data_IF_471958551194
#
_entry.id   IF_471958551194
#
_cell.length_a   1.000
_cell.length_b   1.000
_cell.length_c   1.000
_cell.angle_alpha   90.00
_cell.angle_beta   90.00
_cell.angle_gamma   90.00
#
_symmetry.space_group_name_H-M   'P 1'
#
loop_
_entity.id
_entity.type
_entity.pdbx_description
1 polymer ?
2 non-polymer ?
3 non-polymer ?
4 non-polymer ?
5 non-polymer ?
6 water ?
#
# COMPACT_ATOMS: atom_id res chain seq x y z
N UNK A 19 0.42 19.85 28.37
CA UNK A 19 0.39 19.11 27.11
C UNK A 19 0.74 19.99 25.90
N UNK A 20 1.71 19.56 25.08
CA UNK A 20 2.18 20.35 23.94
C UNK A 20 1.09 20.34 22.84
N UNK A 21 0.95 21.46 22.13
CA UNK A 21 -0.10 21.63 21.12
C UNK A 21 0.58 21.90 19.76
N UNK A 22 -0.01 21.36 18.67
CA UNK A 22 0.47 21.63 17.30
C UNK A 22 -0.73 22.02 16.47
N UNK A 23 -0.72 23.24 15.91
CA UNK A 23 -1.82 23.79 15.11
C UNK A 23 -3.18 23.64 15.80
N UNK A 24 -3.23 24.02 17.07
CA UNK A 24 -4.48 24.12 17.81
C UNK A 24 -4.84 22.95 18.71
N UNK A 25 -4.45 21.70 18.34
CA UNK A 25 -4.90 20.50 19.04
C UNK A 25 -3.82 19.88 19.94
N UNK A 26 -4.23 19.05 20.92
CA UNK A 26 -3.28 18.38 21.81
C UNK A 26 -2.49 17.37 20.99
N UNK A 27 -1.18 17.42 21.14
CA UNK A 27 -0.29 16.41 20.59
C UNK A 27 0.67 16.07 21.73
N UNK A 28 0.20 15.19 22.60
CA UNK A 28 0.70 15.06 23.95
C UNK A 28 1.56 13.83 24.06
N UNK A 29 2.84 13.98 23.80
CA UNK A 29 3.72 12.83 23.58
C UNK A 29 4.78 12.75 24.69
N UNK A 30 4.36 13.09 25.91
CA UNK A 30 5.16 13.05 27.13
C UNK A 30 6.40 13.88 26.99
N UNK A 31 7.25 13.85 28.02
CA UNK A 31 8.52 14.57 27.94
C UNK A 31 9.56 13.88 27.04
N UNK A 32 9.39 12.58 26.71
CA UNK A 32 10.34 11.88 25.86
C UNK A 32 10.51 12.57 24.50
N UNK A 33 9.41 13.00 23.89
CA UNK A 33 9.43 13.60 22.56
C UNK A 33 9.10 15.08 22.61
N UNK A 34 10.00 15.93 22.11
CA UNK A 34 9.89 17.38 22.19
C UNK A 34 10.14 18.05 20.83
N UNK A 35 9.97 19.40 20.74
CA UNK A 35 10.29 20.17 19.55
C UNK A 35 9.50 19.64 18.34
N UNK A 36 8.16 19.65 18.44
CA UNK A 36 7.31 19.05 17.41
C UNK A 36 7.21 19.98 16.20
N UNK A 37 7.25 19.40 14.99
CA UNK A 37 6.92 20.11 13.74
C UNK A 37 5.88 19.30 12.96
N UNK A 38 4.89 19.97 12.43
CA UNK A 38 3.88 19.33 11.58
C UNK A 38 4.53 18.71 10.33
N UNK A 39 4.17 17.44 9.98
CA UNK A 39 4.56 16.78 8.72
C UNK A 39 3.36 16.79 7.75
N UNK A 40 2.19 16.37 8.22
CA UNK A 40 0.97 16.34 7.42
C UNK A 40 -0.16 15.57 8.07
N UNK A 41 -1.33 15.47 7.42
CA UNK A 41 -2.44 14.67 7.97
C UNK A 41 -2.22 13.17 7.75
N UNK A 42 -2.64 12.35 8.73
CA UNK A 42 -2.71 10.89 8.64
C UNK A 42 -4.15 10.49 8.32
N UNK A 43 -4.66 9.38 8.92
CA UNK A 43 -6.04 8.92 8.72
C UNK A 43 -6.96 9.37 9.89
N UNK A 44 -6.51 9.16 11.15
CA UNK A 44 -7.30 9.53 12.33
C UNK A 44 -6.66 10.62 13.18
N UNK A 45 -5.73 11.37 12.59
CA UNK A 45 -5.04 12.46 13.27
C UNK A 45 -3.84 12.96 12.49
N UNK A 46 -3.14 13.95 13.02
CA UNK A 46 -1.98 14.52 12.34
C UNK A 46 -0.68 13.73 12.59
N UNK A 47 0.29 13.98 11.75
CA UNK A 47 1.64 13.44 11.84
C UNK A 47 2.58 14.60 12.08
N UNK A 48 3.48 14.42 13.06
CA UNK A 48 4.51 15.36 13.44
C UNK A 48 5.82 14.65 13.50
N UNK A 49 6.90 15.38 13.27
CA UNK A 49 8.21 14.95 13.70
C UNK A 49 8.49 15.53 15.10
N UNK A 50 9.35 14.84 15.83
CA UNK A 50 9.71 15.23 17.19
C UNK A 50 11.11 14.74 17.48
N UNK A 51 11.79 15.37 18.42
CA UNK A 51 13.07 14.90 18.88
C UNK A 51 12.83 13.84 19.96
N UNK A 52 13.39 12.63 19.77
CA UNK A 52 13.37 11.55 20.76
C UNK A 52 14.54 11.79 21.74
N UNK A 53 14.26 12.15 22.99
CA UNK A 53 15.32 12.46 23.95
C UNK A 53 16.06 11.21 24.46
N UNK A 54 15.47 10.01 24.35
CA UNK A 54 16.16 8.77 24.66
C UNK A 54 17.16 8.35 23.55
N UNK A 55 16.69 8.16 22.30
CA UNK A 55 17.57 7.72 21.21
C UNK A 55 18.33 8.85 20.50
N UNK A 56 18.01 10.11 20.79
CA UNK A 56 18.74 11.28 20.25
C UNK A 56 18.65 11.39 18.72
N UNK A 57 17.44 11.18 18.19
CA UNK A 57 17.10 11.34 16.76
C UNK A 57 15.70 11.91 16.65
N UNK A 58 15.42 12.65 15.57
CA UNK A 58 14.05 12.99 15.28
C UNK A 58 13.35 11.72 14.75
N UNK A 59 12.08 11.62 15.11
CA UNK A 59 11.16 10.51 14.82
C UNK A 59 9.88 11.09 14.22
N UNK A 60 9.03 10.24 13.65
CA UNK A 60 7.69 10.64 13.25
C UNK A 60 6.69 10.09 14.27
N UNK A 61 5.64 10.86 14.55
CA UNK A 61 4.59 10.44 15.44
C UNK A 61 3.27 10.75 14.81
N UNK A 62 2.39 9.76 14.71
CA UNK A 62 1.04 9.97 14.23
C UNK A 62 0.05 9.81 15.36
N UNK A 63 -0.90 10.72 15.46
CA UNK A 63 -1.96 10.75 16.47
C UNK A 63 -3.18 10.08 15.91
N UNK A 64 -3.79 9.18 16.67
CA UNK A 64 -4.94 8.40 16.26
C UNK A 64 -5.99 8.59 17.33
N UNK A 65 -7.20 8.94 16.91
CA UNK A 65 -8.36 9.07 17.76
C UNK A 65 -9.48 8.19 17.16
N UNK A 66 -9.42 6.86 17.37
CA UNK A 66 -10.37 5.93 16.70
C UNK A 66 -11.57 5.45 17.51
N UNK A 67 -11.71 5.83 18.80
CA UNK A 67 -12.53 5.01 19.72
C UNK A 67 -14.04 5.25 19.66
N UNK A 68 -14.50 6.25 18.91
CA UNK A 68 -15.94 6.45 18.71
C UNK A 68 -16.52 5.45 17.68
N UNK A 69 -15.68 4.93 16.75
CA UNK A 69 -16.15 4.18 15.57
C UNK A 69 -15.55 2.77 15.43
N UNK A 70 -16.37 1.87 14.89
CA UNK A 70 -16.08 0.44 14.74
C UNK A 70 -15.01 0.29 13.68
N UNK A 71 -15.21 0.94 12.51
CA UNK A 71 -14.30 0.88 11.37
C UNK A 71 -12.96 1.52 11.71
N UNK A 72 -12.96 2.61 12.51
CA UNK A 72 -11.71 3.29 12.89
C UNK A 72 -10.94 2.42 13.86
N UNK A 73 -11.61 1.89 14.90
CA UNK A 73 -11.01 0.94 15.82
C UNK A 73 -10.40 -0.26 15.09
N UNK A 74 -11.18 -0.80 14.12
CA UNK A 74 -10.80 -1.96 13.32
C UNK A 74 -9.46 -1.70 12.61
N UNK A 75 -9.34 -0.60 11.88
CA UNK A 75 -8.19 -0.33 11.03
C UNK A 75 -6.94 0.04 11.84
N UNK A 76 -7.16 0.73 12.97
CA UNK A 76 -6.10 1.05 13.92
C UNK A 76 -5.56 -0.22 14.52
N UNK A 77 -6.45 -1.10 14.99
CA UNK A 77 -6.06 -2.35 15.57
C UNK A 77 -5.37 -3.25 14.55
N UNK A 78 -5.92 -3.35 13.35
CA UNK A 78 -5.36 -4.22 12.28
C UNK A 78 -3.90 -3.84 12.01
N UNK A 79 -3.67 -2.56 11.82
CA UNK A 79 -2.35 -2.06 11.55
C UNK A 79 -1.37 -2.30 12.68
N UNK A 80 -1.79 -2.00 13.95
CA UNK A 80 -0.90 -2.22 15.09
C UNK A 80 -0.50 -3.67 15.16
N UNK A 81 -1.48 -4.61 15.07
CA UNK A 81 -1.17 -6.03 15.14
C UNK A 81 -0.18 -6.44 14.01
N UNK A 82 -0.44 -5.97 12.78
CA UNK A 82 0.47 -6.32 11.67
C UNK A 82 1.89 -5.74 11.90
N UNK A 83 1.99 -4.45 12.16
CA UNK A 83 3.29 -3.78 12.24
C UNK A 83 4.14 -4.25 13.40
N UNK A 84 3.52 -4.63 14.53
CA UNK A 84 4.27 -5.23 15.64
C UNK A 84 4.76 -6.63 15.33
N UNK A 85 4.04 -7.38 14.48
CA UNK A 85 4.46 -8.75 14.13
C UNK A 85 5.52 -8.71 13.04
N UNK A 86 5.47 -7.73 12.14
CA UNK A 86 6.40 -7.68 11.01
C UNK A 86 7.71 -7.09 11.40
N UNK A 87 8.79 -7.64 10.85
CA UNK A 87 10.10 -7.03 10.98
C UNK A 87 10.82 -7.15 9.64
N UNK A 88 10.93 -6.03 8.91
CA UNK A 88 11.54 -6.00 7.60
C UNK A 88 12.08 -4.60 7.23
N UNK A 89 13.22 -4.54 6.56
CA UNK A 89 13.87 -3.26 6.24
C UNK A 89 13.01 -2.36 5.36
N UNK A 90 12.10 -2.95 4.53
CA UNK A 90 11.26 -2.19 3.60
C UNK A 90 9.81 -2.05 4.09
N UNK A 91 9.54 -2.26 5.39
CA UNK A 91 8.29 -2.09 5.99
C UNK A 91 8.51 -1.19 7.23
N UNK A 92 7.70 -0.11 7.35
CA UNK A 92 7.84 0.82 8.49
C UNK A 92 7.51 0.01 9.78
N UNK A 93 8.32 0.19 10.79
CA UNK A 93 8.07 -0.44 12.09
C UNK A 93 7.37 0.49 13.07
N UNK A 94 7.01 -0.03 14.21
CA UNK A 94 6.56 0.77 15.35
C UNK A 94 7.70 0.74 16.40
N UNK A 95 8.19 1.91 16.75
CA UNK A 95 9.27 2.09 17.73
C UNK A 95 8.69 2.28 19.14
N UNK A 96 7.55 2.91 19.24
CA UNK A 96 6.89 3.22 20.53
C UNK A 96 5.43 3.48 20.28
N UNK A 97 4.60 3.31 21.32
CA UNK A 97 3.21 3.67 21.26
C UNK A 97 2.94 4.41 22.57
N UNK A 98 2.33 5.60 22.48
CA UNK A 98 2.00 6.40 23.65
C UNK A 98 0.51 6.41 23.83
N UNK A 99 0.10 6.11 25.08
CA UNK A 99 -1.26 6.28 25.44
C UNK A 99 -1.36 6.39 26.99
N UNK A 100 -2.50 6.80 27.43
CA UNK A 100 -2.79 6.90 28.86
C UNK A 100 -2.71 5.50 29.55
N UNK A 101 -2.44 5.49 30.88
CA UNK A 101 -2.22 4.21 31.55
C UNK A 101 -3.41 3.33 31.78
N UNK A 102 -4.61 3.85 31.63
CA UNK A 102 -5.85 3.12 31.82
C UNK A 102 -6.77 3.30 30.65
N UNK A 103 -7.69 2.31 30.47
CA UNK A 103 -8.68 2.33 29.41
C UNK A 103 -9.59 3.54 29.53
N UNK A 104 -9.98 3.88 30.76
CA UNK A 104 -10.87 5.00 31.02
C UNK A 104 -10.22 6.32 30.58
N UNK A 105 -8.93 6.51 30.87
CA UNK A 105 -8.24 7.73 30.51
C UNK A 105 -7.77 7.77 29.07
N UNK A 106 -7.85 6.66 28.31
CA UNK A 106 -7.22 6.57 27.01
C UNK A 106 -8.14 7.14 26.00
N UNK A 107 -7.77 8.26 25.38
CA UNK A 107 -8.57 8.86 24.32
C UNK A 107 -7.88 8.85 22.97
N UNK A 108 -6.62 9.18 22.95
CA UNK A 108 -5.79 9.15 21.74
C UNK A 108 -4.69 8.12 21.92
N UNK A 109 -4.16 7.65 20.80
CA UNK A 109 -3.02 6.76 20.77
C UNK A 109 -2.01 7.42 19.84
N UNK A 110 -0.75 7.47 20.23
CA UNK A 110 0.32 7.94 19.33
C UNK A 110 1.27 6.82 18.95
N UNK A 111 1.51 6.67 17.65
CA UNK A 111 2.45 5.63 17.16
C UNK A 111 3.69 6.35 16.70
N UNK A 112 4.84 5.94 17.23
CA UNK A 112 6.14 6.54 16.94
C UNK A 112 6.85 5.61 15.97
N UNK A 113 7.34 6.19 14.87
CA UNK A 113 8.01 5.47 13.78
C UNK A 113 9.24 6.22 13.36
N UNK A 114 10.14 5.52 12.63
CA UNK A 114 11.29 6.15 12.00
C UNK A 114 10.86 7.32 11.13
N UNK A 115 11.61 8.41 11.20
CA UNK A 115 11.31 9.57 10.45
C UNK A 115 11.86 9.36 9.03
N UNK A 116 11.01 9.61 8.03
CA UNK A 116 11.37 9.43 6.61
C UNK A 116 11.15 10.77 5.96
N UNK A 117 12.17 11.35 5.31
CA UNK A 117 12.27 12.70 4.66
C UNK A 117 11.00 12.95 3.85
N UNK A 118 10.62 11.95 3.02
CA UNK A 118 9.59 12.17 2.03
C UNK A 118 8.80 10.84 1.73
N UNK A 119 7.99 10.90 0.69
CA UNK A 119 7.30 9.73 0.19
C UNK A 119 7.28 9.79 -1.33
N UNK A 120 6.87 8.68 -1.97
CA UNK A 120 6.94 8.62 -3.40
C UNK A 120 5.93 9.56 -4.05
N UNK A 121 4.82 9.86 -3.40
CA UNK A 121 3.82 10.78 -3.98
C UNK A 121 4.49 12.18 -4.10
N UNK A 122 5.07 12.66 -3.01
CA UNK A 122 5.76 13.98 -2.98
C UNK A 122 6.89 14.02 -3.97
N UNK A 123 7.67 12.93 -4.04
CA UNK A 123 8.80 12.86 -4.94
C UNK A 123 8.34 12.93 -6.42
N UNK A 124 7.31 12.19 -6.78
CA UNK A 124 6.81 12.19 -8.14
C UNK A 124 6.21 13.55 -8.55
N UNK A 125 5.69 14.32 -7.61
CA UNK A 125 5.18 15.64 -7.94
C UNK A 125 6.30 16.61 -8.31
N UNK A 126 7.54 16.39 -7.81
CA UNK A 126 8.63 17.39 -7.84
C UNK A 126 9.91 16.94 -8.57
N UNK A 127 10.11 15.63 -8.80
CA UNK A 127 11.41 15.13 -9.23
C UNK A 127 11.29 14.11 -10.37
N UNK A 128 12.10 14.28 -11.38
CA UNK A 128 12.29 13.27 -12.41
C UNK A 128 13.16 12.14 -11.78
N UNK A 129 12.77 10.88 -11.98
CA UNK A 129 13.58 9.78 -11.48
C UNK A 129 14.44 9.23 -12.59
N UNK A 130 15.73 8.97 -12.28
CA UNK A 130 16.62 8.25 -13.19
C UNK A 130 16.13 6.82 -13.28
N UNK A 131 16.48 6.10 -14.35
CA UNK A 131 16.18 4.67 -14.45
C UNK A 131 16.78 3.92 -13.25
N UNK A 132 17.97 4.34 -12.76
CA UNK A 132 18.59 3.65 -11.65
C UNK A 132 17.75 3.80 -10.34
N UNK A 133 17.17 5.00 -10.12
CA UNK A 133 16.25 5.20 -8.98
C UNK A 133 14.97 4.38 -9.13
N UNK A 134 14.36 4.34 -10.32
CA UNK A 134 13.16 3.57 -10.60
C UNK A 134 13.44 2.10 -10.29
N UNK A 135 14.57 1.59 -10.76
CA UNK A 135 14.97 0.20 -10.55
C UNK A 135 15.09 -0.15 -9.05
N UNK A 136 15.79 0.70 -8.31
CA UNK A 136 15.98 0.55 -6.88
C UNK A 136 14.69 0.66 -6.10
N UNK A 137 13.83 1.63 -6.42
CA UNK A 137 12.56 1.80 -5.71
C UNK A 137 11.71 0.57 -5.96
N UNK A 138 11.61 0.12 -7.22
CA UNK A 138 10.77 -1.03 -7.53
C UNK A 138 11.30 -2.28 -6.81
N UNK A 139 12.64 -2.49 -6.85
CA UNK A 139 13.24 -3.60 -6.10
C UNK A 139 12.79 -3.62 -4.63
N UNK A 140 12.91 -2.47 -3.96
CA UNK A 140 12.61 -2.40 -2.54
C UNK A 140 11.11 -2.60 -2.25
N UNK A 141 10.24 -2.05 -3.11
CA UNK A 141 8.79 -2.31 -3.05
C UNK A 141 8.51 -3.82 -3.11
N UNK A 142 9.05 -4.50 -4.14
CA UNK A 142 8.84 -5.92 -4.28
C UNK A 142 9.46 -6.74 -3.16
N UNK A 143 10.63 -6.34 -2.65
CA UNK A 143 11.31 -7.06 -1.54
C UNK A 143 10.40 -6.98 -0.30
N UNK A 144 9.86 -5.80 0.00
CA UNK A 144 8.92 -5.64 1.10
C UNK A 144 7.63 -6.42 0.85
N UNK A 145 7.12 -6.35 -0.37
CA UNK A 145 5.90 -7.09 -0.72
C UNK A 145 6.10 -8.59 -0.62
N UNK A 146 7.29 -9.12 -0.96
CA UNK A 146 7.56 -10.57 -0.80
C UNK A 146 7.31 -11.00 0.65
N UNK A 147 7.80 -10.25 1.58
CA UNK A 147 7.65 -10.54 3.01
C UNK A 147 6.15 -10.47 3.41
N UNK A 148 5.45 -9.43 3.00
CA UNK A 148 4.04 -9.25 3.33
C UNK A 148 3.23 -10.45 2.81
N UNK A 149 3.34 -10.78 1.53
CA UNK A 149 2.66 -11.90 0.91
C UNK A 149 3.07 -13.25 1.50
N UNK A 150 4.35 -13.41 1.91
CA UNK A 150 4.85 -14.63 2.56
C UNK A 150 4.14 -14.86 3.94
N UNK A 151 3.62 -13.80 4.54
CA UNK A 151 2.87 -13.88 5.77
C UNK A 151 1.36 -14.09 5.48
N UNK A 152 0.99 -14.39 4.24
CA UNK A 152 -0.40 -14.51 3.80
C UNK A 152 -1.21 -13.28 4.00
N UNK A 153 -0.55 -12.09 3.93
CA UNK A 153 -1.22 -10.81 4.09
C UNK A 153 -1.19 -10.06 2.76
N UNK A 154 -2.27 -9.35 2.51
CA UNK A 154 -2.46 -8.45 1.40
C UNK A 154 -2.44 -7.03 1.92
N UNK A 155 -1.69 -6.13 1.32
CA UNK A 155 -1.60 -4.76 1.78
C UNK A 155 -2.96 -4.00 1.44
N UNK A 156 -3.35 -4.10 0.17
CA UNK A 156 -4.61 -3.66 -0.45
C UNK A 156 -4.75 -2.13 -0.60
N UNK A 157 -3.68 -1.35 -0.33
CA UNK A 157 -3.70 0.07 -0.65
C UNK A 157 -2.35 0.63 -0.99
N UNK A 158 -1.63 -0.11 -1.83
CA UNK A 158 -0.30 0.35 -2.25
C UNK A 158 -0.52 1.49 -3.24
N UNK A 159 0.20 2.54 -3.01
CA UNK A 159 0.13 3.77 -3.81
C UNK A 159 1.35 4.61 -3.42
N UNK A 160 1.74 5.61 -4.23
CA UNK A 160 2.95 6.38 -3.91
C UNK A 160 2.99 6.98 -2.50
N UNK A 161 1.84 7.50 -1.97
CA UNK A 161 1.86 8.14 -0.65
C UNK A 161 2.14 7.13 0.49
N UNK A 162 1.97 5.81 0.22
CA UNK A 162 2.25 4.78 1.16
C UNK A 162 3.64 4.19 1.03
N UNK A 163 4.54 4.86 0.31
CA UNK A 163 5.91 4.41 0.16
C UNK A 163 6.76 5.56 0.67
N UNK A 164 7.25 5.39 1.87
CA UNK A 164 8.14 6.35 2.49
C UNK A 164 9.58 6.22 2.04
N UNK A 165 10.27 7.35 1.91
CA UNK A 165 11.65 7.40 1.50
C UNK A 165 12.45 8.32 2.37
N UNK A 166 13.65 7.93 2.65
CA UNK A 166 14.56 8.73 3.46
C UNK A 166 15.57 9.42 2.57
N UNK A 167 16.57 10.18 3.14
CA UNK A 167 17.45 11.00 2.30
C UNK A 167 18.38 10.20 1.46
N UNK A 168 18.57 8.91 1.75
CA UNK A 168 19.43 8.05 0.97
C UNK A 168 18.57 7.10 0.14
N UNK A 169 17.30 7.41 -0.03
CA UNK A 169 16.41 6.63 -0.93
C UNK A 169 16.12 5.16 -0.45
N UNK A 170 16.26 4.89 0.84
CA UNK A 170 15.70 3.68 1.44
C UNK A 170 14.15 3.84 1.46
N UNK A 171 13.44 2.79 1.09
CA UNK A 171 12.02 2.77 0.95
C UNK A 171 11.41 1.83 1.95
N UNK A 172 10.32 2.28 2.55
CA UNK A 172 9.54 1.55 3.53
C UNK A 172 8.02 1.70 3.24
N UNK A 173 7.37 0.54 3.15
CA UNK A 173 5.94 0.47 2.91
C UNK A 173 5.25 0.84 4.20
N UNK A 174 4.25 1.71 4.13
CA UNK A 174 3.45 2.05 5.32
C UNK A 174 1.94 1.87 5.06
N UNK A 175 1.15 2.11 6.09
CA UNK A 175 -0.32 2.10 6.15
C UNK A 175 -0.88 0.69 5.92
N UNK A 176 -0.95 -0.11 6.99
CA UNK A 176 -1.58 -1.43 6.90
C UNK A 176 -3.05 -1.45 7.39
N UNK A 177 -3.69 -0.29 7.41
CA UNK A 177 -5.06 -0.17 7.88
C UNK A 177 -6.08 -0.85 6.98
N UNK A 178 -5.78 -1.08 5.67
CA UNK A 178 -6.70 -1.84 4.80
C UNK A 178 -6.26 -3.28 4.54
N UNK A 179 -5.20 -3.75 5.21
CA UNK A 179 -4.66 -5.07 4.96
C UNK A 179 -5.62 -6.18 5.39
N UNK A 180 -5.47 -7.34 4.75
CA UNK A 180 -6.30 -8.52 5.03
C UNK A 180 -5.46 -9.75 4.87
N UNK A 181 -5.85 -10.82 5.56
CA UNK A 181 -5.33 -12.14 5.28
C UNK A 181 -5.89 -12.62 3.94
N UNK A 182 -5.06 -13.17 3.08
CA UNK A 182 -5.52 -13.67 1.79
C UNK A 182 -6.59 -14.73 1.92
N UNK A 183 -7.55 -14.70 1.00
CA UNK A 183 -8.70 -15.58 1.04
C UNK A 183 -9.20 -15.80 -0.36
N UNK A 184 -8.39 -16.46 -1.21
CA UNK A 184 -8.79 -16.61 -2.60
C UNK A 184 -10.07 -17.38 -2.83
N UNK A 185 -10.42 -18.33 -1.93
CA UNK A 185 -11.68 -19.09 -2.11
C UNK A 185 -12.91 -18.25 -1.86
N UNK A 186 -12.80 -17.07 -1.22
CA UNK A 186 -13.93 -16.18 -1.10
C UNK A 186 -13.74 -14.87 -1.87
N UNK A 187 -12.97 -14.88 -2.96
CA UNK A 187 -12.71 -13.65 -3.74
C UNK A 187 -13.85 -13.23 -4.68
N UNK A 188 -14.71 -14.15 -5.07
CA UNK A 188 -15.66 -13.86 -6.14
C UNK A 188 -16.81 -13.04 -5.62
N UNK A 189 -17.23 -12.07 -6.43
CA UNK A 189 -18.40 -11.23 -6.14
C UNK A 189 -19.01 -10.82 -7.51
N UNK A 190 -20.09 -10.06 -7.46
CA UNK A 190 -20.71 -9.52 -8.64
C UNK A 190 -20.07 -8.25 -9.11
N UNK A 191 -20.74 -7.74 -10.11
CA UNK A 191 -20.33 -6.62 -10.91
C UNK A 191 -20.63 -5.32 -10.20
N UNK A 192 -19.68 -4.40 -10.21
CA UNK A 192 -19.86 -3.07 -9.65
C UNK A 192 -20.09 -3.07 -8.14
N UNK A 193 -19.39 -3.95 -7.44
CA UNK A 193 -19.43 -4.11 -5.97
C UNK A 193 -18.45 -3.14 -5.39
N UNK A 194 -18.90 -2.42 -4.40
CA UNK A 194 -18.19 -1.27 -3.86
C UNK A 194 -16.85 -1.74 -3.26
N UNK A 195 -15.88 -0.86 -3.33
CA UNK A 195 -14.56 -1.14 -2.83
C UNK A 195 -14.02 0.09 -2.14
N UNK A 196 -13.09 -0.14 -1.18
CA UNK A 196 -12.60 0.92 -0.29
C UNK A 196 -11.25 1.50 -0.74
N UNK A 197 -10.39 0.66 -1.31
CA UNK A 197 -8.98 0.98 -1.66
C UNK A 197 -8.83 2.04 -2.77
N UNK A 198 -7.66 2.69 -2.95
CA UNK A 198 -7.53 3.95 -3.73
C UNK A 198 -7.72 3.75 -5.26
N UNK A 199 -8.59 4.59 -5.87
CA UNK A 199 -9.11 4.30 -7.19
C UNK A 199 -8.07 4.06 -8.29
N UNK A 200 -7.09 4.94 -8.45
CA UNK A 200 -6.17 4.87 -9.56
C UNK A 200 -5.30 3.59 -9.56
N UNK A 201 -5.22 2.90 -8.43
CA UNK A 201 -4.30 1.76 -8.24
C UNK A 201 -5.13 0.44 -8.10
N UNK A 202 -6.46 0.46 -8.39
CA UNK A 202 -7.40 -0.67 -8.34
C UNK A 202 -7.35 -1.51 -9.56
N UNK A 203 -7.24 -2.81 -9.40
CA UNK A 203 -7.06 -3.77 -10.49
C UNK A 203 -8.42 -3.85 -11.19
N UNK A 204 -8.41 -4.18 -12.49
CA UNK A 204 -9.68 -4.15 -13.24
C UNK A 204 -10.75 -5.05 -12.65
N UNK A 205 -10.33 -6.23 -12.12
CA UNK A 205 -11.23 -7.23 -11.61
C UNK A 205 -12.06 -6.73 -10.40
N UNK A 206 -11.56 -5.70 -9.66
CA UNK A 206 -12.34 -5.14 -8.53
C UNK A 206 -13.75 -4.67 -8.98
N UNK A 207 -13.79 -4.06 -10.17
CA UNK A 207 -14.97 -3.48 -10.75
C UNK A 207 -15.85 -4.57 -11.45
N UNK A 208 -15.30 -5.77 -11.68
CA UNK A 208 -15.94 -6.83 -12.41
C UNK A 208 -16.43 -7.99 -11.53
N UNK A 209 -15.54 -8.65 -10.75
CA UNK A 209 -15.90 -9.88 -10.04
C UNK A 209 -15.03 -10.24 -8.82
N UNK A 210 -14.28 -9.26 -8.26
CA UNK A 210 -13.29 -9.55 -7.21
C UNK A 210 -13.46 -8.69 -5.99
N UNK A 211 -13.41 -9.32 -4.81
CA UNK A 211 -13.37 -8.65 -3.52
C UNK A 211 -11.96 -8.17 -3.12
N UNK A 212 -10.94 -8.45 -3.90
CA UNK A 212 -9.57 -8.07 -3.58
C UNK A 212 -8.92 -8.89 -2.48
N UNK A 213 -9.19 -10.19 -2.48
CA UNK A 213 -8.74 -11.12 -1.45
C UNK A 213 -7.57 -11.99 -1.93
N UNK A 214 -6.90 -11.64 -3.04
CA UNK A 214 -5.73 -12.38 -3.53
C UNK A 214 -4.57 -11.44 -3.73
N UNK A 215 -3.37 -12.03 -3.67
CA UNK A 215 -2.09 -11.36 -3.81
C UNK A 215 -1.96 -10.57 -5.12
N UNK A 216 -2.64 -11.04 -6.18
CA UNK A 216 -2.68 -10.35 -7.47
C UNK A 216 -3.18 -8.95 -7.39
N UNK A 217 -3.94 -8.59 -6.36
CA UNK A 217 -4.44 -7.21 -6.20
C UNK A 217 -3.30 -6.21 -5.98
N UNK A 218 -2.34 -6.62 -5.19
CA UNK A 218 -1.20 -5.79 -4.82
C UNK A 218 -0.23 -5.65 -5.98
N UNK A 219 -0.03 -6.73 -6.77
CA UNK A 219 0.84 -6.68 -7.96
C UNK A 219 0.33 -5.62 -8.96
N UNK A 220 -1.02 -5.55 -9.16
CA UNK A 220 -1.58 -4.54 -10.08
C UNK A 220 -1.16 -3.15 -9.58
N UNK A 221 -1.34 -2.88 -8.27
CA UNK A 221 -0.98 -1.58 -7.71
C UNK A 221 0.48 -1.25 -7.94
N UNK A 222 1.34 -2.24 -7.73
CA UNK A 222 2.79 -2.02 -7.96
C UNK A 222 3.06 -1.66 -9.44
N UNK A 223 2.39 -2.34 -10.35
CA UNK A 223 2.45 -2.04 -11.79
C UNK A 223 2.09 -0.61 -12.06
N UNK A 224 0.96 -0.11 -11.42
CA UNK A 224 0.53 1.28 -11.59
C UNK A 224 1.62 2.23 -11.07
N UNK A 225 2.26 1.87 -9.94
CA UNK A 225 3.33 2.69 -9.35
C UNK A 225 4.52 2.73 -10.23
N UNK A 226 4.93 1.60 -10.81
CA UNK A 226 6.01 1.56 -11.78
C UNK A 226 5.72 2.47 -12.97
N UNK A 227 4.52 2.34 -13.57
CA UNK A 227 4.14 3.23 -14.70
C UNK A 227 4.25 4.73 -14.29
N UNK A 228 3.77 5.09 -13.07
CA UNK A 228 3.82 6.44 -12.57
C UNK A 228 5.28 6.92 -12.35
N UNK A 229 6.17 6.01 -11.92
CA UNK A 229 7.59 6.35 -11.80
C UNK A 229 8.22 6.68 -13.15
N UNK A 230 7.76 6.03 -14.22
CA UNK A 230 8.27 6.23 -15.57
C UNK A 230 7.93 7.59 -16.19
N UNK A 231 6.77 8.17 -15.87
CA UNK A 231 6.31 9.40 -16.52
C UNK A 231 5.98 10.55 -15.54
N UNK A 232 5.99 10.29 -14.22
CA UNK A 232 5.49 11.20 -13.18
C UNK A 232 4.00 11.46 -13.24
N UNK A 233 3.23 10.64 -13.97
CA UNK A 233 1.80 10.87 -14.05
C UNK A 233 1.11 9.55 -13.78
N UNK A 234 0.00 9.53 -13.05
CA UNK A 234 -0.74 8.26 -12.88
C UNK A 234 -1.16 7.70 -14.24
N UNK A 235 -0.99 6.42 -14.41
CA UNK A 235 -1.28 5.75 -15.68
C UNK A 235 -2.82 5.65 -15.98
N UNK A 236 -3.64 5.44 -14.95
CA UNK A 236 -5.08 5.23 -15.11
C UNK A 236 -5.82 6.24 -14.17
N UNK A 237 -5.82 7.54 -14.48
CA UNK A 237 -6.40 8.52 -13.57
C UNK A 237 -7.92 8.61 -13.72
N UNK A 238 -8.63 7.57 -13.34
CA UNK A 238 -10.09 7.56 -13.38
C UNK A 238 -10.68 8.64 -12.47
N UNK A 239 -11.85 9.14 -12.84
CA UNK A 239 -12.58 10.09 -11.98
C UNK A 239 -13.67 9.42 -11.15
N UNK A 240 -13.96 8.14 -11.35
CA UNK A 240 -15.01 7.47 -10.59
C UNK A 240 -15.03 5.99 -10.88
N UNK A 241 -15.80 5.24 -10.07
CA UNK A 241 -15.77 3.79 -10.01
C UNK A 241 -15.62 3.12 -11.38
N UNK A 242 -16.65 3.15 -12.30
CA UNK A 242 -16.50 2.48 -13.58
C UNK A 242 -15.58 3.24 -14.53
N UNK A 243 -15.40 4.60 -14.39
CA UNK A 243 -14.38 5.35 -15.21
C UNK A 243 -12.99 4.80 -15.06
N UNK A 244 -12.69 4.22 -13.90
CA UNK A 244 -11.39 3.55 -13.68
C UNK A 244 -11.21 2.42 -14.68
N UNK A 245 -12.26 1.56 -14.85
CA UNK A 245 -12.21 0.52 -15.87
C UNK A 245 -12.04 1.12 -17.34
N UNK A 246 -12.70 2.26 -17.69
CA UNK A 246 -12.53 3.01 -18.96
C UNK A 246 -11.00 3.26 -19.26
N UNK A 247 -10.33 3.81 -18.27
CA UNK A 247 -8.91 4.11 -18.37
C UNK A 247 -8.04 2.84 -18.61
N UNK A 248 -8.30 1.78 -17.87
CA UNK A 248 -7.51 0.55 -17.94
C UNK A 248 -7.66 -0.07 -19.31
N UNK A 249 -8.92 -0.25 -19.74
CA UNK A 249 -9.18 -0.78 -21.09
C UNK A 249 -8.71 0.14 -22.24
N UNK A 250 -8.71 1.42 -22.04
CA UNK A 250 -8.14 2.37 -22.98
C UNK A 250 -6.68 2.10 -23.33
N UNK A 251 -5.92 1.48 -22.39
CA UNK A 251 -4.49 1.21 -22.58
C UNK A 251 -4.25 -0.27 -22.89
N UNK A 252 -4.83 -1.17 -22.10
CA UNK A 252 -4.64 -2.62 -22.32
C UNK A 252 -5.39 -3.11 -23.55
N UNK A 253 -6.46 -2.42 -23.92
CA UNK A 253 -7.32 -2.81 -25.01
C UNK A 253 -8.32 -3.83 -24.53
N UNK A 254 -9.18 -4.30 -25.46
CA UNK A 254 -10.23 -5.22 -25.09
C UNK A 254 -9.62 -6.53 -24.64
N UNK A 255 -10.17 -7.15 -23.57
CA UNK A 255 -9.69 -8.50 -23.21
C UNK A 255 -10.02 -9.55 -24.24
N UNK A 256 -9.14 -10.51 -24.28
CA UNK A 256 -9.25 -11.63 -25.20
C UNK A 256 -10.45 -12.48 -24.84
N UNK A 257 -10.90 -13.30 -25.77
CA UNK A 257 -11.94 -14.29 -25.48
C UNK A 257 -11.62 -15.16 -24.24
N UNK A 258 -10.38 -15.65 -24.13
CA UNK A 258 -10.01 -16.50 -23.02
C UNK A 258 -10.15 -15.74 -21.68
N UNK A 259 -9.66 -14.51 -21.63
CA UNK A 259 -9.75 -13.72 -20.42
C UNK A 259 -11.19 -13.38 -20.06
N UNK A 260 -12.01 -13.11 -21.07
CA UNK A 260 -13.44 -12.90 -20.87
C UNK A 260 -14.14 -14.14 -20.36
N UNK A 261 -13.81 -15.30 -20.95
CA UNK A 261 -14.41 -16.57 -20.51
C UNK A 261 -14.10 -16.89 -19.06
N UNK A 262 -12.98 -16.37 -18.48
CA UNK A 262 -12.73 -16.49 -17.05
C UNK A 262 -13.71 -15.73 -16.18
N UNK A 263 -14.41 -14.71 -16.72
CA UNK A 263 -15.37 -13.96 -15.95
C UNK A 263 -16.74 -14.64 -16.15
N UNK A 264 -17.14 -15.51 -15.21
CA UNK A 264 -18.38 -16.28 -15.36
C UNK A 264 -19.61 -15.40 -15.08
N UNK A 265 -19.45 -14.36 -14.23
CA UNK A 265 -20.57 -13.50 -13.87
C UNK A 265 -21.12 -12.78 -15.10
N UNK A 266 -22.43 -12.90 -15.35
CA UNK A 266 -22.96 -12.45 -16.62
C UNK A 266 -23.03 -10.94 -16.74
N UNK A 267 -23.37 -10.24 -15.65
CA UNK A 267 -23.39 -8.77 -15.67
C UNK A 267 -22.01 -8.20 -16.06
N UNK A 268 -20.94 -8.73 -15.45
CA UNK A 268 -19.58 -8.31 -15.73
C UNK A 268 -19.15 -8.67 -17.14
N UNK A 269 -19.34 -9.97 -17.53
CA UNK A 269 -19.06 -10.43 -18.90
C UNK A 269 -19.76 -9.61 -19.98
N UNK A 270 -21.07 -9.39 -19.84
CA UNK A 270 -21.86 -8.71 -20.85
C UNK A 270 -21.55 -7.22 -20.94
N UNK A 271 -21.18 -6.61 -19.80
CA UNK A 271 -20.63 -5.25 -19.85
C UNK A 271 -19.40 -5.17 -20.76
N UNK A 272 -18.44 -6.07 -20.57
CA UNK A 272 -17.24 -6.05 -21.40
C UNK A 272 -17.59 -6.32 -22.87
N UNK A 273 -18.49 -7.28 -23.13
CA UNK A 273 -18.92 -7.57 -24.49
C UNK A 273 -19.62 -6.41 -25.20
N UNK A 274 -20.26 -5.52 -24.42
CA UNK A 274 -21.00 -4.35 -24.88
C UNK A 274 -20.10 -3.28 -25.44
N UNK A 275 -18.79 -3.31 -25.08
CA UNK A 275 -17.91 -2.23 -25.43
C UNK A 275 -17.42 -2.38 -26.84
N UNK A 276 -17.18 -1.26 -27.53
CA UNK A 276 -16.49 -1.35 -28.82
C UNK A 276 -15.08 -1.88 -28.66
N UNK A 277 -14.54 -2.47 -29.72
CA UNK A 277 -13.19 -2.99 -29.72
C UNK A 277 -12.23 -1.83 -29.45
N UNK A 278 -11.22 -2.06 -28.54
CA UNK A 278 -10.19 -1.09 -28.18
C UNK A 278 -8.89 -1.81 -28.38
N UNK A 279 -7.98 -1.18 -29.12
CA UNK A 279 -6.64 -1.71 -29.36
C UNK A 279 -5.74 -1.40 -28.17
N UNK A 280 -4.78 -2.27 -27.93
CA UNK A 280 -3.73 -2.08 -26.92
C UNK A 280 -2.87 -0.89 -27.37
N UNK A 281 -2.51 -0.05 -26.41
CA UNK A 281 -1.54 1.01 -26.63
C UNK A 281 -0.18 0.40 -26.24
N UNK A 282 0.81 0.32 -27.18
CA UNK A 282 2.12 -0.23 -26.81
C UNK A 282 2.80 0.57 -25.72
N UNK A 283 3.36 -0.14 -24.76
CA UNK A 283 4.09 0.50 -23.65
C UNK A 283 5.21 1.43 -24.13
N UNK A 284 5.94 1.04 -25.18
CA UNK A 284 7.06 1.88 -25.66
C UNK A 284 6.54 3.18 -26.34
N UNK A 285 5.25 3.24 -26.73
CA UNK A 285 4.69 4.50 -27.24
C UNK A 285 4.26 5.38 -26.08
N UNK A 286 3.74 4.79 -24.98
CA UNK A 286 3.43 5.56 -23.79
C UNK A 286 4.66 6.01 -23.06
N UNK A 287 5.75 5.21 -23.09
CA UNK A 287 6.96 5.46 -22.30
C UNK A 287 8.18 5.31 -23.23
N UNK A 288 8.31 6.26 -24.17
CA UNK A 288 9.39 6.16 -25.16
C UNK A 288 10.82 6.23 -24.56
N UNK A 289 11.00 6.80 -23.37
CA UNK A 289 12.33 6.88 -22.72
C UNK A 289 12.61 5.72 -21.72
N UNK A 290 11.60 4.86 -21.46
CA UNK A 290 11.75 3.77 -20.51
C UNK A 290 12.67 2.65 -20.99
N UNK A 291 13.37 2.07 -20.04
CA UNK A 291 14.13 0.84 -20.24
C UNK A 291 13.19 -0.28 -20.76
N UNK A 292 13.58 -0.99 -21.80
CA UNK A 292 12.73 -2.03 -22.37
C UNK A 292 12.44 -3.17 -21.39
N UNK A 293 13.38 -3.50 -20.52
CA UNK A 293 13.19 -4.55 -19.51
C UNK A 293 12.16 -4.08 -18.50
N UNK A 294 12.22 -2.79 -18.09
CA UNK A 294 11.19 -2.22 -17.20
C UNK A 294 9.77 -2.38 -17.83
N UNK A 295 9.63 -2.14 -19.15
CA UNK A 295 8.36 -2.23 -19.85
C UNK A 295 7.91 -3.68 -19.96
N UNK A 296 8.83 -4.65 -20.11
CA UNK A 296 8.44 -6.06 -20.13
C UNK A 296 7.86 -6.44 -18.75
N UNK A 297 8.48 -5.97 -17.69
CA UNK A 297 7.99 -6.29 -16.33
C UNK A 297 6.67 -5.58 -16.06
N UNK A 298 6.56 -4.32 -16.49
CA UNK A 298 5.34 -3.54 -16.35
C UNK A 298 4.14 -4.26 -17.01
N UNK A 299 4.35 -4.76 -18.24
CA UNK A 299 3.34 -5.51 -18.96
C UNK A 299 2.85 -6.71 -18.18
N UNK A 300 3.76 -7.40 -17.52
CA UNK A 300 3.47 -8.62 -16.76
C UNK A 300 2.75 -8.31 -15.44
N UNK A 301 3.02 -7.14 -14.84
CA UNK A 301 2.32 -6.70 -13.64
C UNK A 301 0.92 -6.14 -14.01
N UNK A 302 0.81 -5.41 -15.13
CA UNK A 302 -0.48 -4.92 -15.60
C UNK A 302 -1.18 -5.83 -16.61
N UNK A 303 -1.25 -7.10 -16.27
CA UNK A 303 -2.00 -8.11 -16.99
C UNK A 303 -3.43 -8.08 -16.55
N UNK A 304 -4.38 -8.05 -17.53
CA UNK A 304 -5.80 -7.95 -17.21
C UNK A 304 -6.27 -9.10 -16.34
N UNK A 305 -5.89 -10.34 -16.71
CA UNK A 305 -6.37 -11.54 -16.08
C UNK A 305 -5.56 -11.77 -14.85
N UNK A 306 -6.12 -11.68 -13.63
CA UNK A 306 -5.27 -11.83 -12.44
C UNK A 306 -4.62 -13.19 -12.27
N UNK A 307 -5.18 -14.24 -12.89
CA UNK A 307 -4.53 -15.55 -12.91
C UNK A 307 -3.26 -15.60 -13.75
N UNK A 308 -3.12 -14.71 -14.73
CA UNK A 308 -1.95 -14.62 -15.60
C UNK A 308 -0.90 -13.60 -15.10
N UNK A 309 -1.29 -12.78 -14.13
CA UNK A 309 -0.46 -11.71 -13.57
C UNK A 309 0.74 -12.29 -12.83
N UNK A 310 1.89 -11.66 -13.03
CA UNK A 310 3.14 -12.10 -12.37
C UNK A 310 3.00 -12.00 -10.85
N UNK A 311 3.64 -12.94 -10.11
CA UNK A 311 3.67 -12.93 -8.65
C UNK A 311 4.92 -12.25 -8.18
N UNK A 312 4.96 -11.86 -6.91
CA UNK A 312 6.04 -11.05 -6.38
C UNK A 312 7.39 -11.70 -6.54
N UNK A 313 7.51 -13.03 -6.26
CA UNK A 313 8.81 -13.66 -6.38
C UNK A 313 9.29 -13.75 -7.82
N UNK A 314 8.37 -13.94 -8.77
CA UNK A 314 8.71 -13.86 -10.19
C UNK A 314 9.15 -12.47 -10.64
N UNK A 315 8.46 -11.42 -10.19
CA UNK A 315 8.84 -10.05 -10.46
C UNK A 315 10.29 -9.75 -9.98
N UNK A 316 10.63 -10.14 -8.74
CA UNK A 316 11.99 -9.98 -8.23
C UNK A 316 13.06 -10.66 -9.11
N UNK A 317 12.74 -11.84 -9.71
CA UNK A 317 13.60 -12.61 -10.63
C UNK A 317 13.61 -12.10 -12.09
N UNK A 318 12.86 -11.03 -12.39
CA UNK A 318 12.79 -10.48 -13.75
C UNK A 318 14.12 -9.81 -14.14
N UNK A 319 14.59 -10.00 -15.40
CA UNK A 319 15.85 -9.34 -15.84
C UNK A 319 16.02 -7.88 -15.47
N UNK A 320 14.93 -7.10 -15.35
CA UNK A 320 15.04 -5.68 -15.03
C UNK A 320 15.76 -5.47 -13.72
N UNK A 321 15.53 -6.38 -12.75
CA UNK A 321 16.04 -6.28 -11.40
C UNK A 321 17.26 -7.12 -11.11
N UNK A 322 17.93 -7.62 -12.15
CA UNK A 322 19.05 -8.55 -12.05
C UNK A 322 20.20 -8.03 -11.20
N UNK A 323 20.43 -6.72 -11.18
CA UNK A 323 21.52 -6.15 -10.39
C UNK A 323 21.29 -6.29 -8.88
N UNK A 324 20.02 -6.39 -8.45
CA UNK A 324 19.69 -6.44 -7.05
C UNK A 324 19.21 -7.85 -6.62
N UNK A 325 18.68 -8.66 -7.55
CA UNK A 325 18.01 -9.91 -7.17
C UNK A 325 18.90 -10.82 -6.39
N UNK A 326 18.47 -11.20 -5.21
CA UNK A 326 19.22 -12.07 -4.34
C UNK A 326 18.24 -12.68 -3.34
N UNK A 327 17.69 -13.87 -3.68
CA UNK A 327 16.61 -14.41 -2.86
C UNK A 327 17.03 -14.72 -1.43
N UNK A 328 18.32 -14.99 -1.21
CA UNK A 328 18.82 -15.22 0.15
C UNK A 328 18.79 -13.93 1.01
N UNK A 329 18.74 -12.76 0.35
CA UNK A 329 18.65 -11.47 1.02
C UNK A 329 17.27 -10.83 0.80
N UNK A 330 16.22 -11.67 0.58
CA UNK A 330 14.87 -11.22 0.38
C UNK A 330 14.04 -12.08 1.36
N UNK A 331 14.10 -11.73 2.63
CA UNK A 331 13.48 -12.58 3.65
C UNK A 331 11.97 -12.70 3.62
N UNK A 332 11.52 -13.84 4.15
CA UNK A 332 10.12 -14.11 4.37
C UNK A 332 9.76 -14.14 5.87
N UNK A 333 8.45 -14.03 6.17
CA UNK A 333 7.93 -14.05 7.52
C UNK A 333 8.09 -15.45 8.16
N UNK A 334 8.41 -15.48 9.43
CA UNK A 334 8.57 -16.72 10.20
C UNK A 334 7.28 -17.54 10.24
N UNK A 335 6.10 -16.87 10.20
CA UNK A 335 4.84 -17.62 10.10
C UNK A 335 3.74 -16.87 9.33
N UNK A 336 2.70 -17.57 8.84
CA UNK A 336 1.54 -16.86 8.28
C UNK A 336 0.83 -16.07 9.39
N UNK A 337 0.29 -14.95 9.02
CA UNK A 337 -0.43 -14.08 9.92
C UNK A 337 -1.86 -14.59 10.02
N UNK A 338 -2.46 -14.46 11.23
CA UNK A 338 -3.82 -14.93 11.53
C UNK A 338 -4.51 -14.00 12.55
N UNK A 347 -17.49 -5.32 18.67
CA UNK A 347 -17.93 -3.95 18.97
C UNK A 347 -16.82 -3.05 19.54
N UNK A 348 -17.06 -1.73 19.51
CA UNK A 348 -16.06 -0.68 19.70
C UNK A 348 -15.45 -0.73 21.10
N UNK A 349 -16.24 -1.11 22.11
CA UNK A 349 -15.75 -1.25 23.48
C UNK A 349 -14.73 -2.38 23.56
N UNK A 350 -15.00 -3.48 22.87
CA UNK A 350 -14.10 -4.61 22.84
C UNK A 350 -12.85 -4.24 22.05
N UNK A 351 -13.00 -3.44 20.97
CA UNK A 351 -11.87 -3.08 20.16
C UNK A 351 -10.98 -2.06 20.90
N UNK A 352 -11.55 -1.17 21.72
CA UNK A 352 -10.76 -0.27 22.58
C UNK A 352 -9.93 -1.08 23.54
N UNK A 353 -10.55 -2.11 24.16
CA UNK A 353 -9.83 -3.01 25.06
C UNK A 353 -8.72 -3.72 24.32
N UNK A 354 -9.01 -4.20 23.09
CA UNK A 354 -7.99 -4.87 22.29
C UNK A 354 -6.85 -3.91 21.91
N UNK A 355 -7.14 -2.66 21.54
CA UNK A 355 -6.08 -1.68 21.26
C UNK A 355 -5.24 -1.41 22.53
N UNK A 356 -5.90 -1.25 23.66
CA UNK A 356 -5.23 -1.12 24.96
C UNK A 356 -4.27 -2.30 25.27
N UNK A 357 -4.75 -3.55 25.15
CA UNK A 357 -3.90 -4.73 25.37
C UNK A 357 -2.74 -4.84 24.39
N UNK A 358 -3.00 -4.53 23.14
CA UNK A 358 -1.97 -4.65 22.08
C UNK A 358 -0.81 -3.64 22.27
N UNK A 359 -1.11 -2.49 22.88
CA UNK A 359 -0.11 -1.43 23.10
C UNK A 359 0.54 -1.45 24.49
N UNK A 360 0.21 -2.45 25.32
CA UNK A 360 0.64 -2.55 26.69
C UNK A 360 2.14 -2.71 26.84
N UNK A 361 2.80 -3.35 25.86
CA UNK A 361 4.24 -3.61 25.96
C UNK A 361 5.08 -2.33 25.93
N UNK A 362 4.53 -1.20 25.45
CA UNK A 362 5.26 0.04 25.43
C UNK A 362 5.11 0.88 26.71
N UNK A 363 4.36 0.39 27.70
CA UNK A 363 4.12 1.15 28.90
C UNK A 363 5.31 1.02 29.85
N UNK A 364 5.67 2.11 30.58
CA UNK A 364 6.52 1.93 31.78
C UNK A 364 5.83 1.01 32.79
N UNK A 365 6.47 -0.12 33.10
CA UNK A 365 5.96 -1.08 34.08
C UNK A 365 4.66 -1.75 33.69
X LIG B 1 -15.43 5.02 -5.75
X LIG B 1 -14.73 6.30 -5.35
X LIG B 1 -14.90 4.66 -7.08
X LIG B 1 -16.91 5.11 -5.79
X LIG B 1 -14.97 3.90 -4.84
X LIG C 1 -19.53 -4.08 -29.18
X LIG C 1 -20.38 -5.20 -28.95
X LIG C 1 -20.08 -3.13 -30.28
X LIG C 1 -20.01 -1.76 -29.83
X LIG D 1 -19.54 -21.01 -18.21
X LIG D 1 -18.93 -20.08 -19.09
X LIG D 1 -18.49 -21.84 -17.55
X LIG D 1 -19.07 -22.79 -16.68
X LIG D 1 -18.49 -22.86 -15.38
X LIG D 1 -18.12 -24.25 -15.02
X LIG D 1 -17.62 -24.31 -13.68
X LIG E 1 1.89 5.60 5.52
X LIG E 1 2.43 6.93 5.97
X LIG E 1 3.69 8.72 8.24
X LIG E 1 4.08 7.64 9.03
X LIG E 1 6.34 8.36 8.91
X LIG E 1 7.15 10.09 7.87
X LIG E 1 6.00 9.43 8.12
X LIG E 1 4.65 9.62 7.79
X LIG E 1 1.47 7.64 7.28
X LIG E 1 1.35 6.64 8.30
X LIG E 1 0.28 8.20 6.70
X LIG E 1 2.31 8.85 7.94
X LIG E 1 5.39 7.45 9.37
X LIG E 1 7.68 8.40 9.09
X LIG E 1 8.19 9.48 8.44
X LIG E 1 1.11 5.74 4.94
X LIG E 1 1.62 5.06 6.31
X LIG E 1 2.45 7.56 5.23
X LIG E 1 3.35 6.81 6.31
X LIG E 1 3.41 7.03 9.34
X LIG E 1 7.23 10.87 7.35
X LIG E 1 4.39 10.37 7.24
X LIG E 1 1.85 9.21 8.56
X LIG E 1 5.65 6.71 9.91
X LIG E 1 8.18 7.85 9.54
#
# INVERSE_FOLDING_TARGET
MAHHHHHHMAAAAAAGAGPEMVRGQVFDVGPRYTNLSYIGEGAYGMVCSAYDNVNKVRVAIKKISPFEHQTYCQRTLREIKILLRFRHENIIGINDIIRAPTIEQMKDVYIVQDLMETDLYKLLKTQHLSNDHICYFLYQILRGLKYIHSANVLHRDLKPSNLLLNTTCDLKICDFGLARVADPDHDHTGFLTEYVATRWYRAPEIMLNSKGYTKSIDIWSVGCILAEMLSNRPIFPGKHYLDQLNHILGILGSPSQEDLNCIINLKARNYLLSLPHKNKVPWNRLFPNADSKALDLLDKMLTFNPHKRIEVEQALAHPYLEQYYDPSDEPIAEAPFKFDMELDDLPKEKLKELIFEETARFQPGYRS
SO4 S O1 O2 O3 O4
EDO C1 O1 C2 O2
PEG C1 O1 C2 O2 C3 C4 O4
N8U C1 C2 C7 C8 C10 C14 C15 C16 S3 O4 O5 N6 C9 N11 N13 H17 H18 H19 H25 H21 H23 H24 H20 H22 H12
#
